data_IF_126937381321
#
_entry.id   IF_126937381321
#
_cell.length_a   1.000
_cell.length_b   1.000
_cell.length_c   1.000
_cell.angle_alpha   90.00
_cell.angle_beta   90.00
_cell.angle_gamma   90.00
#
_symmetry.space_group_name_H-M   'P 1'
#
loop_
_entity.id
_entity.type
_entity.pdbx_description
1 polymer ?
#
# COMPACT_ATOMS: atom_id res chain seq x y z
N UNK A 1 10.86 10.21 15.35
CA UNK A 1 11.15 8.76 14.37
C UNK A 1 10.82 9.39 12.96
N UNK A 2 11.22 9.42 11.97
CA UNK A 2 11.22 9.40 10.12
C UNK A 2 10.59 8.15 9.72
N UNK A 3 10.23 8.36 8.89
CA UNK A 3 9.41 6.93 8.27
C UNK A 3 10.33 6.06 7.38
N UNK A 4 12.08 6.52 7.02
CA UNK A 4 12.59 5.57 6.94
C UNK A 4 13.20 4.53 8.02
N UNK A 5 13.74 5.33 9.61
CA UNK A 5 13.66 4.41 10.62
C UNK A 5 12.75 3.36 11.14
N UNK A 6 11.27 3.95 10.89
CA UNK A 6 10.28 3.29 10.89
C UNK A 6 10.26 1.82 10.55
N UNK A 7 10.37 2.10 9.25
CA UNK A 7 10.21 1.09 7.95
C UNK A 7 11.23 0.30 7.98
N UNK A 8 12.82 0.49 8.98
CA UNK A 8 14.01 -0.36 8.49
C UNK A 8 13.58 -1.41 10.16
N UNK A 9 12.68 -0.54 11.38
CA UNK A 9 12.07 -0.85 12.49
C UNK A 9 10.91 -2.41 12.51
N UNK A 10 10.28 -1.70 11.08
CA UNK A 10 9.24 -2.59 10.95
C UNK A 10 9.55 -4.00 10.05
N UNK A 11 10.59 -4.35 9.59
CA UNK A 11 11.10 -5.23 8.85
C UNK A 11 11.10 -6.63 9.57
N UNK A 12 11.59 -6.81 10.98
CA UNK A 12 11.59 -7.87 11.59
C UNK A 12 10.23 -8.06 12.22
N UNK A 13 9.42 -7.27 12.56
CA UNK A 13 8.68 -7.34 13.04
C UNK A 13 7.29 -7.96 12.03
N UNK A 14 7.01 -7.75 10.52
CA UNK A 14 6.39 -8.39 9.93
C UNK A 14 6.69 -9.46 9.49
N UNK A 15 8.47 -10.31 9.63
CA UNK A 15 8.83 -11.21 9.61
C UNK A 15 8.15 -12.13 11.01
N UNK A 16 8.49 -11.69 12.42
CA UNK A 16 7.82 -12.43 13.17
C UNK A 16 6.28 -12.14 13.38
N UNK A 17 5.40 -11.76 12.58
CA UNK A 17 4.07 -11.94 12.61
C UNK A 17 3.72 -11.84 11.22
N UNK A 18 4.24 -12.65 10.45
CA UNK A 18 3.62 -13.39 9.29
C UNK A 18 2.15 -14.00 9.23
N UNK A 19 1.58 -14.23 9.77
CA UNK A 19 0.65 -15.19 10.18
C UNK A 19 -0.38 -14.11 11.54
N UNK A 20 -0.07 -12.92 11.70
CA UNK A 20 -1.01 -12.43 12.63
C UNK A 20 -1.84 -11.48 11.76
N UNK A 21 -2.80 -11.16 12.39
CA UNK A 21 -3.46 -10.04 12.08
C UNK A 21 -3.07 -8.84 11.95
N UNK A 22 -3.56 -8.08 11.64
CA UNK A 22 -3.53 -6.22 11.30
C UNK A 22 -3.23 -5.52 12.63
N UNK A 23 -4.52 -6.41 13.66
CA UNK A 23 -4.31 -5.68 15.16
C UNK A 23 -2.97 -6.41 15.95
N UNK A 24 -2.67 -6.91 15.38
CA UNK A 24 -1.24 -8.15 16.37
C UNK A 24 0.06 -7.13 15.97
N UNK A 25 -0.02 -7.14 14.33
CA UNK A 25 1.28 -6.55 14.12
C UNK A 25 1.72 -4.96 14.39
N UNK A 26 0.27 -4.34 14.15
CA UNK A 26 0.35 -2.89 14.77
C UNK A 26 0.63 -2.93 16.14
N UNK A 27 0.35 -3.79 17.11
CA UNK A 27 1.01 -3.70 18.16
C UNK A 27 2.36 -4.13 18.44
N UNK A 28 2.92 -5.14 17.68
CA UNK A 28 4.00 -5.58 17.20
C UNK A 28 5.10 -4.38 17.07
N UNK A 29 4.51 -3.45 16.20
CA UNK A 29 5.22 -2.15 15.66
C UNK A 29 5.34 -1.39 16.72
N UNK A 30 4.14 -1.33 18.14
CA UNK A 30 4.15 -0.27 18.71
C UNK A 30 4.66 -0.42 19.49
N UNK A 31 5.46 -1.80 20.12
CA UNK A 31 6.46 -2.13 21.15
C UNK A 31 8.28 -2.25 20.52
N UNK A 32 8.01 -2.17 19.10
CA UNK A 32 9.31 -1.69 18.87
C UNK A 32 9.36 -0.27 18.88
N UNK A 33 8.60 0.75 19.19
CA UNK A 33 8.66 2.38 19.98
C UNK A 33 7.95 2.90 18.28
N UNK A 34 7.23 2.29 17.80
CA UNK A 34 6.84 3.27 16.26
C UNK A 34 5.88 3.41 16.65
N UNK A 35 5.56 5.08 16.85
CA UNK A 35 4.29 5.99 17.17
C UNK A 35 3.36 5.10 16.59
N UNK A 36 2.16 5.21 17.14
CA UNK A 36 1.02 4.56 16.69
C UNK A 36 0.17 4.97 15.25
N UNK A 37 0.15 6.52 15.16
CA UNK A 37 -0.16 6.58 13.90
C UNK A 37 0.45 6.42 12.70
N UNK A 38 1.88 6.28 13.08
CA UNK A 38 2.79 5.65 12.08
C UNK A 38 3.11 4.17 11.96
N UNK A 39 2.68 3.96 12.98
CA UNK A 39 2.82 2.09 12.59
C UNK A 39 1.26 1.69 12.02
N UNK A 40 0.07 2.86 12.03
CA UNK A 40 -1.06 2.31 10.96
C UNK A 40 -0.71 2.37 10.01
N UNK A 41 -0.03 4.13 9.33
CA UNK A 41 0.53 3.94 7.93
C UNK A 41 1.86 3.26 7.47
N UNK A 42 2.99 2.42 8.17
CA UNK A 42 3.62 1.71 7.95
C UNK A 42 2.28 0.05 7.02
N UNK A 43 2.15 -0.19 8.13
CA UNK A 43 1.15 -1.57 8.15
C UNK A 43 0.20 -1.29 6.64
N UNK A 44 -0.02 0.02 6.43
CA UNK A 44 -1.16 0.15 5.29
C UNK A 44 -0.10 0.52 3.63
N UNK A 45 0.86 1.31 4.14
CA UNK A 45 1.50 1.71 2.56
C UNK A 45 3.16 0.87 2.47
N UNK A 46 3.56 0.55 3.42
CA UNK A 46 4.65 -0.33 3.28
C UNK A 46 4.96 -1.34 2.70
N UNK A 47 3.68 -2.72 2.82
CA UNK A 47 3.51 -3.48 1.43
C UNK A 47 3.22 -2.96 0.63
N UNK A 48 2.57 -1.87 0.01
CA UNK A 48 2.48 -1.42 -1.15
C UNK A 48 3.12 -1.11 -1.75
N UNK A 49 4.31 -0.31 -1.29
CA UNK A 49 5.71 -0.01 -1.93
C UNK A 49 6.36 -0.71 -2.15
N UNK A 50 7.00 -1.56 -1.17
CA UNK A 50 7.56 -2.87 -1.68
C UNK A 50 7.33 -3.93 -2.64
N UNK A 51 6.12 -4.21 -2.97
CA UNK A 51 5.09 -4.53 -3.52
C UNK A 51 5.45 -3.87 -5.40
N UNK A 52 5.02 -2.87 -5.25
CA UNK A 52 5.59 -2.10 -6.38
C UNK A 52 6.72 -1.52 -6.89
N UNK A 53 7.58 -1.65 -6.16
CA UNK A 53 8.90 -1.70 -6.37
C UNK A 53 9.71 -3.27 -7.34
N UNK A 54 8.64 -4.51 -6.27
CA UNK A 54 9.41 -5.96 -6.89
C UNK A 54 8.57 -5.91 -8.23
N UNK A 55 7.37 -5.65 -8.27
CA UNK A 55 6.72 -5.60 -9.90
C UNK A 55 7.10 -4.56 -11.26
N UNK A 56 8.22 -3.59 -10.76
CA UNK A 56 8.87 -3.04 -11.51
C UNK A 56 8.71 -3.40 -12.71
N UNK A 57 8.88 -2.81 -13.57
CA UNK A 57 9.52 -3.62 -15.35
C UNK A 57 8.49 -4.63 -15.73
N UNK A 58 7.85 -5.01 -14.94
CA UNK A 58 7.14 -6.14 -15.40
C UNK A 58 5.94 -5.72 -16.42
N UNK A 59 5.97 -4.62 -16.62
CA UNK A 59 4.39 -3.95 -17.27
C UNK A 59 3.47 -3.34 -16.56
N UNK A 60 2.82 -4.24 -15.35
CA UNK A 60 1.39 -3.63 -14.61
C UNK A 60 1.16 -2.31 -14.71
N UNK A 61 0.41 -2.35 -14.68
CA UNK A 61 -0.32 -1.00 -15.10
C UNK A 61 -1.02 -0.42 -13.19
N UNK A 62 -0.52 0.19 -12.55
CA UNK A 62 -0.83 1.00 -10.72
C UNK A 62 -1.46 1.95 -11.14
N UNK A 63 -2.80 2.51 -10.86
CA UNK A 63 -3.17 3.54 -10.08
C UNK A 63 -2.13 4.11 -9.40
N UNK A 64 -2.06 5.53 -9.60
CA UNK A 64 -0.93 6.51 -8.65
C UNK A 64 -1.84 7.16 -7.70
N UNK A 65 -2.51 7.06 -7.20
CA UNK A 65 -3.74 7.64 -6.13
C UNK A 65 -4.38 6.09 -5.38
N UNK A 66 -4.70 6.35 -3.87
CA UNK A 66 -5.37 5.26 -3.12
C UNK A 66 -6.74 6.12 -2.88
N UNK A 67 -7.52 5.05 -2.70
CA UNK A 67 -9.10 5.76 -1.94
C UNK A 67 -8.62 5.60 -0.27
N UNK A 68 -9.54 6.52 0.38
CA UNK A 68 -9.33 6.53 1.98
C UNK A 68 -11.25 6.03 2.22
N UNK A 69 -11.12 5.31 2.60
CA UNK A 69 -12.66 4.60 3.46
C UNK A 69 -12.88 4.79 4.96
N UNK A 70 -13.74 5.12 5.00
CA UNK A 70 -14.26 4.95 6.64
C UNK A 70 -14.60 3.52 6.73
N UNK A 71 -14.77 2.95 8.74
CA UNK A 71 -14.91 1.85 8.89
C UNK A 71 -16.30 1.67 8.30
N UNK A 72 -17.34 2.26 8.20
CA UNK A 72 -18.73 1.82 7.50
C UNK A 72 -18.97 2.26 6.31
N UNK A 73 -17.63 2.08 5.63
CA UNK A 73 -17.20 1.78 4.45
C UNK A 73 -17.56 2.68 3.19
N UNK A 74 -18.02 4.25 3.79
CA UNK A 74 -17.78 5.83 3.09
C UNK A 74 -16.69 6.16 2.21
N UNK A 75 -16.72 6.50 1.19
CA UNK A 75 -15.53 6.90 1.11
C UNK A 75 -14.97 8.69 1.11
N UNK A 76 -14.24 8.67 2.01
CA UNK A 76 -13.98 9.96 2.30
C UNK A 76 -13.12 10.82 1.30
N UNK A 77 -12.09 10.49 0.32
CA UNK A 77 -11.69 11.05 -0.60
C UNK A 77 -10.68 10.16 -1.28
N UNK A 78 -9.80 10.92 -2.14
CA UNK A 78 -8.68 10.11 -2.77
C UNK A 78 -7.43 10.85 -2.42
N UNK A 79 -6.25 10.65 -2.81
CA UNK A 79 -4.83 11.35 -2.72
C UNK A 79 -4.04 10.34 -3.36
N UNK A 80 -2.93 11.16 -3.66
CA UNK A 80 -1.07 10.71 -4.68
C UNK A 80 -0.86 10.12 -3.46
N UNK A 81 -0.39 8.38 -4.36
CA UNK A 81 0.51 7.78 -3.23
C UNK A 81 1.70 8.10 -2.56
N UNK A 82 2.08 9.34 -3.74
CA UNK A 82 3.15 10.46 -3.96
C UNK A 82 3.67 11.09 -2.71
N UNK A 83 2.37 11.46 -1.74
CA UNK A 83 2.25 12.03 -0.52
C UNK A 83 2.45 11.84 0.42
N UNK A 84 2.33 10.02 0.42
CA UNK A 84 2.15 9.33 2.11
C UNK A 84 3.28 9.05 2.54
N UNK A 85 4.30 9.80 3.06
CA UNK A 85 5.68 9.32 3.46
C UNK A 85 6.52 8.14 3.50
N UNK A 86 5.52 7.10 4.49
CA UNK A 86 5.86 5.96 4.16
C UNK A 86 6.30 5.03 2.67
N UNK A 87 4.97 5.49 1.82
CA UNK A 87 4.92 4.78 0.45
C UNK A 87 6.33 5.33 -0.11
N UNK A 88 6.50 6.43 0.14
CA UNK A 88 7.55 7.51 -0.73
C UNK A 88 8.66 6.99 -0.17
N UNK A 89 9.17 6.99 1.20
CA UNK A 89 10.46 6.58 1.55
C UNK A 89 10.55 4.46 1.27
N UNK A 90 9.50 4.19 1.82
CA UNK A 90 9.27 3.06 1.20
C UNK A 90 9.89 2.00 -0.04
N UNK A 91 9.56 3.26 -1.11
CA UNK A 91 10.03 2.61 -2.73
C UNK A 91 11.37 3.19 -2.86
N UNK A 92 11.99 4.19 -2.04
CA UNK A 92 13.16 4.86 -2.11
C UNK A 92 14.27 4.03 -1.87
N UNK A 93 13.92 3.02 -0.48
CA UNK A 93 14.83 2.55 0.47
C UNK A 93 14.25 0.84 0.13
N UNK A 94 13.46 0.15 -0.88
CA UNK A 94 13.04 -1.05 -1.00
C UNK A 94 14.48 -1.75 -1.38
N UNK A 95 15.26 -1.49 -2.42
CA UNK A 95 16.87 -1.78 -2.71
C UNK A 95 17.78 -2.36 -1.26
N UNK A 96 17.63 -1.38 -0.66
CA UNK A 96 18.21 -1.41 0.85
C UNK A 96 17.36 -2.30 1.91
N UNK A 97 16.03 -2.65 1.76
CA UNK A 97 15.29 -3.54 2.64
C UNK A 97 15.14 -4.89 2.00
N UNK A 98 15.63 -5.11 0.77
CA UNK A 98 15.50 -6.26 0.33
C UNK A 98 17.33 -7.04 0.66
N UNK A 99 18.12 -6.17 0.83
CA UNK A 99 19.39 -6.57 1.14
C UNK A 99 19.62 -7.10 2.77
N UNK A 100 18.50 -6.86 3.63
CA UNK A 100 18.39 -6.65 4.90
C UNK A 100 18.11 -8.45 5.19
N UNK A 101 17.55 -9.11 3.82
CA UNK A 101 16.87 -10.12 3.89
C UNK A 101 15.70 -10.48 3.62
N UNK A 102 15.67 -11.81 2.12
CA UNK A 102 14.60 -12.47 1.46
C UNK A 102 13.32 -12.65 2.48
N UNK A 103 13.29 -12.99 3.68
CA UNK A 103 12.40 -13.07 4.57
C UNK A 103 11.96 -12.17 4.62
N UNK A 104 12.61 -11.09 5.24
CA UNK A 104 11.42 -9.78 6.17
C UNK A 104 11.23 -9.07 4.77
N UNK A 105 11.88 -8.97 3.82
CA UNK A 105 11.23 -8.81 2.70
C UNK A 105 10.26 -9.00 2.27
N UNK A 106 10.05 -10.64 1.99
CA UNK A 106 8.87 -11.35 1.47
C UNK A 106 7.20 -11.10 2.81
N UNK A 107 8.06 -11.16 3.59
CA UNK A 107 7.51 -10.43 4.43
C UNK A 107 6.02 -9.60 4.64
N UNK A 108 7.17 -8.58 4.03
CA UNK A 108 6.59 -7.48 3.80
C UNK A 108 5.44 -7.16 2.65
N UNK A 109 6.22 -7.94 1.61
CA UNK A 109 5.50 -8.07 0.19
C UNK A 109 4.38 -8.89 0.29
N UNK A 110 4.28 -9.95 0.93
CA UNK A 110 3.32 -10.67 0.73
C UNK A 110 2.02 -10.09 1.62
N UNK A 111 1.81 -9.31 2.25
CA UNK A 111 0.97 -8.25 2.50
C UNK A 111 0.10 -7.56 1.85
N UNK A 112 0.84 -7.16 0.66
CA UNK A 112 0.23 -6.33 -0.29
C UNK A 112 -0.90 -7.35 -0.95
N UNK A 113 -2.17 -6.57 -1.22
CA UNK A 113 -3.24 -6.92 -1.63
C UNK A 113 -3.24 -7.02 -3.68
N UNK A 114 -2.63 -5.82 -3.50
CA UNK A 114 -2.21 -5.85 -5.36
C UNK A 114 -1.29 -6.96 -5.35
N UNK A 115 -0.11 -7.40 -4.34
CA UNK A 115 0.92 -8.75 -4.70
C UNK A 115 0.26 -9.65 -5.11
N UNK A 116 -0.86 -10.05 -4.47
CA UNK A 116 -1.42 -11.15 -4.22
C UNK A 116 -2.41 -11.44 -5.60
N UNK A 117 -2.60 -10.29 -6.33
CA UNK A 117 -4.12 -10.28 -7.35
C UNK A 117 -3.00 -10.86 -8.57
N UNK A 118 -1.56 -9.45 -8.56
CA UNK A 118 -0.64 -9.81 -9.55
C UNK A 118 -0.64 -11.47 -9.74
N UNK A 119 0.09 -11.93 -8.72
CA UNK A 119 0.48 -13.36 -8.59
C UNK A 119 -0.39 -14.21 -8.91
N UNK A 120 -1.77 -14.12 -8.35
CA UNK A 120 -2.98 -15.30 -8.92
C UNK A 120 -2.95 -15.17 -10.11
N UNK A 121 -3.30 -13.49 -10.82
CA UNK A 121 -3.25 -13.60 -12.38
C UNK A 121 -2.62 -14.06 -13.31
N UNK A 122 -1.12 -13.98 -12.76
CA UNK A 122 0.25 -14.88 -13.84
C UNK A 122 0.14 -15.94 -13.82
N UNK A 123 -0.57 -16.87 -12.30
CA UNK A 123 -0.43 -18.09 -12.10
C UNK A 123 -1.68 -18.64 -12.86
N UNK A 124 -2.80 -18.01 -13.13
CA UNK A 124 -3.55 -18.56 -14.32
C UNK A 124 -3.23 -17.97 -15.81
N UNK A 125 -2.12 -17.58 -16.06
CA UNK A 125 -1.94 -17.72 -16.92
C UNK A 125 -1.80 -15.83 -17.95
N UNK A 126 -2.59 -15.18 -16.82
CA UNK A 126 -2.23 -13.99 -17.69
C UNK A 126 -1.15 -13.06 -17.91
N UNK A 127 -0.67 -11.95 -18.64
CA UNK A 127 0.83 -11.51 -18.91
C UNK A 127 0.47 -10.28 -18.20
N UNK A 128 1.48 -10.00 -17.70
CA UNK A 128 1.64 -9.10 -16.49
C UNK A 128 1.65 -7.42 -17.45
N UNK A 129 2.01 -7.47 -18.52
CA UNK A 129 1.44 -6.10 -19.45
C UNK A 129 0.15 -6.21 -19.81
N UNK A 130 -0.75 -7.20 -19.39
CA UNK A 130 -2.19 -6.81 -19.52
C UNK A 130 -3.18 -6.68 -18.28
N UNK A 131 -2.40 -6.80 -17.28
CA UNK A 131 -2.97 -6.33 -16.06
C UNK A 131 -2.99 -4.84 -15.27
N UNK A 132 -4.07 -4.09 -14.94
CA UNK A 132 -4.21 -2.98 -14.35
C UNK A 132 -4.73 -3.27 -12.99
N UNK A 133 -4.14 -2.89 -11.81
CA UNK A 133 -4.52 -2.47 -10.53
C UNK A 133 -5.25 -1.41 -10.73
N UNK A 134 -6.59 -1.42 -9.97
CA UNK A 134 -7.47 -0.50 -9.09
C UNK A 134 -6.81 0.16 -8.47
N UNK A 135 -7.20 1.55 -8.06
CA UNK A 135 -6.56 1.98 -6.47
C UNK A 135 -6.60 1.70 -5.28
N UNK A 136 -5.59 1.35 -4.47
CA UNK A 136 -5.63 0.57 -3.36
C UNK A 136 -6.78 1.52 -2.23
N UNK A 137 -7.96 0.62 -1.46
CA UNK A 137 -8.76 1.45 -0.47
C UNK A 137 -7.90 1.08 0.50
N UNK A 138 -7.66 2.09 1.95
CA UNK A 138 -7.02 2.38 2.61
C UNK A 138 -8.21 2.67 4.02
N UNK A 139 -8.27 2.29 5.10
CA UNK A 139 -9.28 2.19 5.95
C UNK A 139 -8.55 3.69 6.64
N UNK A 140 -9.67 4.51 6.81
CA UNK A 140 -9.17 5.36 7.70
C UNK A 140 -9.62 5.28 9.26
N UNK A 141 -8.24 5.06 9.93
CA UNK A 141 -8.37 5.33 11.53
C UNK A 141 -9.39 6.43 11.89
N UNK A 142 -9.46 5.92 13.30
CA UNK A 142 -10.20 7.72 13.68
C UNK A 142 -9.86 8.80 13.83
N UNK A 143 -8.32 8.67 14.23
CA UNK A 143 -8.15 10.00 14.36
C UNK A 143 -7.23 10.41 13.50
N UNK A 144 -7.43 9.82 11.96
CA UNK A 144 -6.83 10.82 10.85
C UNK A 144 -7.93 11.59 10.32
N UNK A 145 -6.98 12.68 10.92
CA UNK A 145 -7.39 14.52 10.47
C UNK A 145 -7.27 14.99 9.68
N UNK A 146 -6.41 14.13 8.52
CA UNK A 146 -5.57 14.84 7.51
C UNK A 146 -7.21 14.92 6.47
N UNK A 147 -7.06 16.18 5.90
CA UNK A 147 -7.98 16.69 4.69
C UNK A 147 -7.39 16.10 3.53
N UNK A 148 -9.05 15.56 3.22
CA UNK A 148 -9.39 14.84 1.90
C UNK A 148 -9.80 15.67 0.58
N UNK A 149 -9.25 15.62 -0.05
CA UNK A 149 -10.38 16.15 -0.96
C UNK A 149 -11.79 15.64 -1.10
N UNK A 150 -12.42 16.29 -0.64
CA UNK A 150 -14.18 15.69 -0.18
C UNK A 150 -14.63 15.36 -1.63
N UNK A 151 -14.69 14.14 -2.13
CA UNK A 151 -15.54 14.06 -3.94
C UNK A 151 -16.80 13.32 -3.38
N UNK A 152 -17.30 13.18 -1.94
CA UNK A 152 -18.36 12.83 -1.50
C UNK A 152 -19.33 13.85 -1.42
N UNK A 153 -19.30 15.13 -2.03
CA UNK A 153 -20.30 16.47 -2.04
C UNK A 153 -20.38 17.02 -3.56
N UNK A 154 -19.46 16.47 -4.21
CA UNK A 154 -19.20 16.59 -5.90
C UNK A 154 -19.93 15.44 -6.21
N UNK A 155 -20.81 15.60 -7.72
CA UNK A 155 -21.29 14.33 -8.58
C UNK A 155 -20.02 13.91 -9.38
N UNK A 156 -19.74 12.58 -8.79
CA UNK A 156 -18.83 11.97 -9.36
C UNK A 156 -18.94 12.48 -11.27
N UNK A 157 -17.96 13.09 -11.51
CA UNK A 157 -17.88 12.72 -13.27
C UNK A 157 -18.37 11.69 -13.77
N UNK A 158 -19.27 11.43 -14.33
CA UNK A 158 -19.79 10.49 -14.86
C UNK A 158 -18.43 9.83 -15.58
N UNK A 159 -17.63 8.72 -15.12
CA UNK A 159 -16.59 8.22 -15.55
C UNK A 159 -16.35 8.06 -17.19
N UNK A 160 -15.86 9.40 -17.54
CA UNK A 160 -15.31 9.26 -19.26
C UNK A 160 -14.78 7.81 -19.03
N UNK A 161 -15.70 7.14 -19.65
CA UNK A 161 -15.02 5.61 -20.80
C UNK A 161 -14.05 5.03 -21.45
N UNK A 162 -13.22 5.16 -20.56
CA UNK A 162 -11.64 5.36 -20.94
C UNK A 162 -11.26 4.22 -21.77
N UNK A 163 -12.18 3.21 -22.86
CA UNK A 163 -12.19 1.95 -23.76
C UNK A 163 -12.36 3.16 -25.03
N UNK A 164 -12.36 4.16 -25.15
CA UNK A 164 -12.15 4.79 -26.58
C UNK A 164 -10.98 4.59 -27.30
N UNK A 165 -10.89 3.41 -27.86
CA UNK A 165 -9.37 3.35 -28.99
C UNK A 165 -9.22 4.92 -29.75
N UNK A 166 -8.09 5.77 -29.63
CA UNK A 166 -7.51 6.87 -30.28
C UNK A 166 -7.47 6.08 -32.06
N UNK A 167 -8.07 7.23 -32.38
CA UNK A 167 -8.55 6.94 -33.94
C UNK A 167 -7.09 8.35 -34.67
#
# INVERSE_FOLDING_TARGET
MTARDAILLAVPVFEAHQRAGLADLRAGLEGVGIPRPLAAEVVDFLPLALARSMLDGMGVRFADHYVRRTADGRVIGTRPLADEPVFREGLAIACEVSCLGDAGFRAVVERSEEYRAVGRALDAGSRAEDLECHPPVVSAGHDDRRPFDDTSGGRQPRGRTWWRPWG
#
